data_IF_641222939091
#
_entry.id   IF_641222939091
#
_cell.length_a   1.000
_cell.length_b   1.000
_cell.length_c   1.000
_cell.angle_alpha   90.00
_cell.angle_beta   90.00
_cell.angle_gamma   90.00
#
_symmetry.space_group_name_H-M   'P 1'
#
loop_
_entity.id
_entity.type
_entity.pdbx_description
1 polymer ?
#
# COMPACT_ATOMS: atom_id res chain seq x y z
N UNK A 1 3.29 -15.70 27.03
CA UNK A 1 3.33 -15.40 25.80
C UNK A 1 4.67 -13.57 26.01
N UNK A 2 5.25 -13.91 25.37
CA UNK A 2 6.76 -12.88 25.62
C UNK A 2 6.55 -12.10 24.69
N UNK A 3 5.86 -10.82 24.78
CA UNK A 3 5.62 -9.53 24.45
C UNK A 3 7.08 -8.63 24.48
N UNK A 4 6.65 -7.54 23.82
CA UNK A 4 7.91 -6.65 23.07
C UNK A 4 7.35 -5.39 22.79
N UNK A 5 7.52 -4.03 23.05
CA UNK A 5 7.22 -3.19 22.14
C UNK A 5 8.22 -2.73 20.81
N UNK A 6 6.96 -2.28 20.14
CA UNK A 6 7.95 -1.58 19.16
C UNK A 6 7.89 -0.20 18.41
N UNK A 7 8.69 0.68 18.44
CA UNK A 7 7.60 1.99 18.38
C UNK A 7 7.96 2.45 16.87
N UNK A 8 6.52 3.03 16.17
CA UNK A 8 6.54 2.98 15.11
C UNK A 8 6.08 4.84 14.70
N UNK A 9 5.96 5.32 13.72
CA UNK A 9 5.68 6.34 13.38
C UNK A 9 4.40 6.45 12.47
N UNK A 10 3.27 6.73 12.70
CA UNK A 10 2.05 6.55 12.23
C UNK A 10 1.62 8.38 11.52
N UNK A 11 0.49 8.35 10.86
CA UNK A 11 0.33 9.63 9.91
C UNK A 11 -0.88 10.11 10.96
N UNK A 12 -0.49 10.98 11.31
CA UNK A 12 -1.24 11.58 12.47
C UNK A 12 -2.92 11.78 12.21
N UNK A 13 -3.25 11.59 10.83
CA UNK A 13 -4.83 11.89 10.72
C UNK A 13 -5.41 10.52 10.59
N UNK A 14 -4.23 9.45 10.28
CA UNK A 14 -4.84 8.00 9.94
C UNK A 14 -5.17 7.58 11.46
N UNK A 15 -4.15 7.62 12.55
CA UNK A 15 -4.14 7.25 13.66
C UNK A 15 -5.21 7.50 14.55
N UNK A 16 -5.49 8.78 14.44
CA UNK A 16 -6.74 9.53 15.22
C UNK A 16 -7.89 8.92 14.73
N UNK A 17 -8.30 8.48 13.13
CA UNK A 17 -9.40 8.20 13.07
C UNK A 17 -9.51 6.54 13.21
N UNK A 18 -7.99 6.12 12.82
CA UNK A 18 -8.01 4.42 13.51
C UNK A 18 -8.18 4.14 15.05
N UNK A 19 -8.10 4.91 15.65
CA UNK A 19 -8.31 4.84 16.97
C UNK A 19 -9.53 4.82 17.31
N UNK A 20 -10.29 5.91 16.87
CA UNK A 20 -11.58 6.08 16.66
C UNK A 20 -12.28 5.17 16.86
N UNK A 21 -12.60 4.71 15.49
CA UNK A 21 -13.17 3.44 14.96
C UNK A 21 -13.19 1.82 15.93
N UNK A 22 -11.79 1.91 16.03
CA UNK A 22 -11.13 0.19 16.85
C UNK A 22 -11.97 0.72 18.33
N UNK A 23 -12.33 1.61 19.28
CA UNK A 23 -12.66 2.06 20.38
C UNK A 23 -14.35 1.95 20.43
N UNK A 24 -14.86 2.65 19.24
CA UNK A 24 -16.10 2.76 19.20
C UNK A 24 -16.69 0.97 18.59
N UNK A 25 -15.39 0.10 18.15
CA UNK A 25 -16.07 -1.58 17.97
C UNK A 25 -15.47 -2.29 19.17
N UNK A 26 -15.20 -1.47 20.27
CA UNK A 26 -14.37 -2.30 21.63
C UNK A 26 -13.51 -2.76 21.68
N UNK A 27 -12.57 -2.48 20.78
CA UNK A 27 -11.24 -3.99 20.21
C UNK A 27 -9.98 -2.76 21.18
N UNK A 28 -9.30 -3.64 21.85
CA UNK A 28 -8.06 -3.43 22.31
C UNK A 28 -6.99 -3.19 20.98
N UNK A 29 -7.01 -2.25 20.68
CA UNK A 29 -5.92 -1.73 19.61
C UNK A 29 -4.82 -3.02 19.89
N UNK A 30 -3.93 -2.63 20.87
CA UNK A 30 -2.60 -3.37 20.38
C UNK A 30 -2.32 -4.97 20.39
N UNK A 31 -4.05 -5.41 20.69
CA UNK A 31 -4.09 -6.85 20.87
C UNK A 31 -4.42 -7.35 19.33
N UNK A 32 -5.35 -6.20 18.61
CA UNK A 32 -6.08 -6.15 17.13
C UNK A 32 -4.60 -6.31 16.16
N UNK A 33 -3.33 -5.05 16.64
CA UNK A 33 -2.19 -4.58 16.05
C UNK A 33 -1.41 -6.09 15.65
N UNK A 34 -1.27 -6.38 17.19
CA UNK A 34 -0.24 -7.81 17.16
C UNK A 34 -0.86 -8.19 16.44
N UNK A 35 -2.26 -9.40 16.61
CA UNK A 35 -2.78 -10.35 15.81
C UNK A 35 -2.79 -9.77 14.17
N UNK A 36 -3.28 -8.78 13.81
CA UNK A 36 -2.81 -8.55 12.33
C UNK A 36 -1.47 -8.15 11.56
N UNK A 37 -0.69 -7.66 12.47
CA UNK A 37 0.84 -7.55 12.02
C UNK A 37 1.25 -9.30 12.00
N UNK A 38 0.87 -9.99 12.89
CA UNK A 38 1.50 -11.66 12.87
C UNK A 38 0.81 -12.18 11.78
N UNK A 39 -0.63 -12.34 11.23
CA UNK A 39 -0.91 -12.64 10.15
C UNK A 39 -0.19 -12.28 8.59
N UNK A 40 -0.46 -10.85 8.63
CA UNK A 40 0.43 -10.17 7.51
C UNK A 40 1.79 -10.24 7.03
N UNK A 41 2.68 -10.68 8.51
CA UNK A 41 3.98 -10.31 7.73
C UNK A 41 4.46 -11.66 6.92
N UNK A 42 4.06 -12.84 6.87
CA UNK A 42 4.31 -14.30 5.80
C UNK A 42 3.52 -13.29 4.49
N UNK A 43 2.86 -13.00 4.27
CA UNK A 43 2.51 -12.49 3.05
C UNK A 43 3.18 -10.93 2.50
N UNK A 44 3.93 -10.00 3.69
CA UNK A 44 4.68 -9.08 3.40
C UNK A 44 5.76 -9.82 2.92
N UNK A 45 6.09 -10.84 3.24
CA UNK A 45 7.85 -11.36 3.48
C UNK A 45 7.98 -12.03 1.66
N UNK A 46 6.61 -12.43 1.61
CA UNK A 46 6.41 -13.31 -0.15
C UNK A 46 6.14 -11.86 -1.47
N UNK A 47 5.65 -10.80 -0.65
CA UNK A 47 5.88 -9.95 -1.69
C UNK A 47 7.14 -8.89 -1.85
N UNK A 48 7.88 -9.14 -0.77
CA UNK A 48 9.15 -8.71 -0.68
C UNK A 48 10.22 -9.27 -1.03
N UNK A 49 9.90 -10.82 -1.79
CA UNK A 49 10.85 -11.42 -2.36
C UNK A 49 11.79 -11.34 -3.59
N UNK A 50 12.62 -11.46 -3.48
CA UNK A 50 13.79 -10.67 -4.38
C UNK A 50 13.73 -9.05 -4.06
N UNK A 51 12.93 -8.44 -3.59
CA UNK A 51 12.78 -6.61 -3.69
C UNK A 51 13.46 -6.22 -2.67
N UNK A 52 14.29 -5.57 -3.17
CA UNK A 52 15.60 -4.43 -2.12
C UNK A 52 15.30 -2.92 -2.89
N UNK A 53 14.30 -2.05 -1.57
CA UNK A 53 15.26 -0.07 -2.25
C UNK A 53 16.30 -0.33 -1.77
N UNK A 54 16.72 0.82 -3.06
CA UNK A 54 18.14 0.88 -3.05
C UNK A 54 17.55 2.33 -1.64
N UNK A 55 19.28 2.74 -1.34
CA UNK A 55 19.19 3.96 0.07
C UNK A 55 18.65 4.62 -0.50
N UNK A 56 18.33 5.79 -1.62
CA UNK A 56 17.89 6.43 -2.20
C UNK A 56 16.21 6.44 -1.96
N UNK A 57 15.97 5.71 -2.12
CA UNK A 57 14.51 5.23 -2.10
C UNK A 57 13.33 4.97 -0.76
N UNK A 58 14.33 4.56 0.10
CA UNK A 58 14.37 4.56 1.34
C UNK A 58 13.99 5.48 1.93
N UNK A 59 14.91 6.52 1.60
CA UNK A 59 15.28 7.69 2.33
C UNK A 59 13.86 8.55 1.68
N UNK A 60 13.69 8.39 0.29
CA UNK A 60 12.73 9.11 -0.35
C UNK A 60 11.42 8.46 0.38
N UNK A 61 10.89 7.39 0.58
CA UNK A 61 9.93 6.36 1.21
C UNK A 61 9.38 7.27 2.77
N UNK A 62 10.66 7.80 3.64
CA UNK A 62 11.14 7.76 4.77
C UNK A 62 10.77 9.30 4.59
N UNK A 63 11.27 10.24 3.97
CA UNK A 63 10.87 11.74 3.87
C UNK A 63 9.62 11.91 3.76
N UNK A 64 8.99 11.45 2.44
CA UNK A 64 7.60 11.77 1.87
C UNK A 64 6.68 11.57 3.47
N UNK A 65 6.68 10.03 4.46
CA UNK A 65 6.10 9.63 5.39
C UNK A 65 6.08 11.26 6.42
N UNK A 66 7.42 11.65 6.89
CA UNK A 66 7.78 12.60 7.67
C UNK A 66 6.77 14.08 7.12
N UNK A 67 6.70 14.30 6.14
CA UNK A 67 6.05 15.36 5.38
C UNK A 67 4.80 15.31 5.32
N UNK A 68 3.76 14.02 5.66
CA UNK A 68 2.59 13.71 6.26
C UNK A 68 2.50 14.34 7.14
N UNK A 69 3.23 14.10 8.45
CA UNK A 69 2.55 14.84 9.51
C UNK A 69 2.48 13.57 10.44
N UNK A 70 3.40 12.97 11.19
CA UNK A 70 4.00 11.25 11.85
C UNK A 70 3.36 11.52 13.47
N UNK A 71 2.59 10.64 14.02
CA UNK A 71 2.78 10.55 15.70
C UNK A 71 4.01 8.85 16.10
N UNK A 72 4.94 9.19 16.77
CA UNK A 72 5.23 8.40 17.71
C UNK A 72 4.96 7.03 18.32
N UNK A 73 4.02 5.83 18.20
CA UNK A 73 3.22 5.17 18.43
C UNK A 73 4.30 3.93 19.18
N UNK A 74 4.26 3.33 20.44
CA UNK A 74 4.41 1.86 20.74
C UNK A 74 2.98 1.13 20.73
N UNK A 75 3.41 -0.05 19.68
CA UNK A 75 2.68 -1.10 20.18
C UNK A 75 3.05 -2.50 20.91
N UNK A 76 2.39 -3.06 21.66
CA UNK A 76 2.87 -3.93 22.07
C UNK A 76 2.52 -5.47 21.12
N UNK A 77 3.69 -6.32 20.70
CA UNK A 77 3.44 -7.01 19.77
C UNK A 77 4.11 -8.70 20.35
N UNK A 78 4.12 -9.94 19.81
CA UNK A 78 4.63 -10.89 20.23
C UNK A 78 6.75 -10.53 19.96
N UNK A 79 7.23 -11.03 20.39
CA UNK A 79 8.83 -11.00 20.22
C UNK A 79 8.76 -11.49 19.08
N UNK A 80 8.45 -12.61 18.42
CA UNK A 80 8.00 -13.61 17.11
C UNK A 80 8.16 -12.80 15.99
N UNK A 81 6.54 -11.91 16.26
CA UNK A 81 6.10 -10.69 15.16
C UNK A 81 7.44 -9.66 15.04
N UNK A 82 7.43 -9.25 16.17
CA UNK A 82 8.94 -7.91 16.05
C UNK A 82 9.88 -8.49 15.62
N UNK A 83 10.59 -9.97 15.73
CA UNK A 83 12.35 -10.45 14.80
C UNK A 83 11.60 -10.37 13.62
N UNK A 84 10.57 -11.09 13.32
CA UNK A 84 10.16 -11.37 11.32
C UNK A 84 10.41 -10.42 10.80
N UNK A 85 9.67 -9.18 11.52
CA UNK A 85 9.15 -7.80 10.91
C UNK A 85 10.71 -7.72 10.79
N UNK A 86 11.48 -7.19 11.44
CA UNK A 86 12.73 -6.68 11.41
C UNK A 86 13.34 -7.20 10.71
N UNK A 87 13.31 -8.44 10.86
CA UNK A 87 14.32 -9.44 9.29
C UNK A 87 13.77 -8.81 7.64
N UNK A 88 12.75 -8.86 7.87
CA UNK A 88 12.45 -8.27 6.08
C UNK A 88 12.60 -7.38 6.59
N UNK A 89 12.70 -6.44 7.23
CA UNK A 89 13.11 -4.41 6.54
C UNK A 89 14.36 -4.98 7.08
N UNK A 90 15.68 -5.44 7.25
CA UNK A 90 16.71 -5.50 6.74
C UNK A 90 16.82 -6.22 6.05
N UNK A 91 16.54 -7.11 5.44
CA UNK A 91 16.61 -7.47 4.31
C UNK A 91 16.11 -6.75 2.98
N UNK A 92 14.74 -6.33 2.59
CA UNK A 92 14.79 -5.55 1.82
C UNK A 92 14.41 -3.94 2.17
N UNK A 93 15.49 -3.55 3.07
CA UNK A 93 15.77 -2.49 2.90
C UNK A 93 14.84 -1.39 3.05
N UNK A 94 13.69 -1.65 3.15
CA UNK A 94 11.78 -1.00 3.69
C UNK A 94 11.74 -0.20 4.84
N UNK A 95 10.71 0.96 4.47
CA UNK A 95 10.52 1.64 6.00
C UNK A 95 9.65 1.11 6.88
N UNK A 96 9.79 0.21 7.91
CA UNK A 96 9.31 -0.21 8.58
C UNK A 96 7.84 0.43 9.18
N UNK A 97 7.75 1.64 9.48
CA UNK A 97 6.95 2.76 9.31
C UNK A 97 5.65 3.15 8.07
N UNK A 98 6.10 2.98 7.02
CA UNK A 98 5.08 2.20 5.42
C UNK A 98 4.65 1.43 5.76
N UNK A 99 5.11 0.33 6.25
CA UNK A 99 4.32 -0.66 6.00
C UNK A 99 3.33 -0.84 7.20
N UNK A 100 3.39 -0.47 8.64
CA UNK A 100 2.36 -0.03 9.64
C UNK A 100 1.34 0.61 8.86
N UNK A 101 1.91 1.95 8.23
CA UNK A 101 0.89 2.80 7.88
C UNK A 101 -0.03 2.23 7.04
N UNK A 102 0.01 1.44 6.01
CA UNK A 102 -0.16 1.12 4.59
C UNK A 102 -1.00 0.32 5.10
N UNK A 103 -0.89 -0.72 6.29
CA UNK A 103 -1.61 -1.78 7.08
C UNK A 103 -2.89 -1.20 7.61
N UNK A 104 -2.40 0.15 8.74
CA UNK A 104 -3.71 0.62 8.94
C UNK A 104 -4.81 1.51 7.71
N UNK A 105 -4.09 1.63 6.55
CA UNK A 105 -4.96 2.64 5.12
C UNK A 105 -5.78 1.44 5.06
N UNK A 106 -5.32 -0.09 4.93
CA UNK A 106 -6.18 -0.71 4.38
C UNK A 106 -7.12 -1.58 5.19
N UNK A 107 -7.14 -1.76 6.44
CA UNK A 107 -7.77 -2.35 7.55
C UNK A 107 -8.78 -1.02 7.67
N UNK A 108 -8.45 0.29 7.45
CA UNK A 108 -9.45 1.83 7.04
C UNK A 108 -10.46 1.66 5.84
N UNK A 109 -9.56 1.39 4.30
CA UNK A 109 -9.66 1.77 3.11
C UNK A 109 -11.35 2.04 3.40
N UNK A 110 -10.98 3.57 2.09
CA UNK A 110 -12.87 3.85 1.72
C UNK A 110 -12.45 3.50 0.35
N UNK A 111 -13.93 3.39 0.20
CA UNK A 111 -14.43 3.24 -1.07
C UNK A 111 -13.69 3.76 -2.33
N UNK A 112 -13.23 5.40 -1.97
CA UNK A 112 -12.28 6.14 -2.71
C UNK A 112 -11.09 5.60 -3.38
N UNK A 113 -10.25 4.75 -2.02
CA UNK A 113 -8.89 4.66 -2.30
C UNK A 113 -8.93 3.02 -3.18
N UNK A 114 -10.23 2.52 -2.89
CA UNK A 114 -10.15 1.05 -3.04
C UNK A 114 -10.66 1.32 -4.78
N UNK A 115 -11.79 2.07 -5.36
CA UNK A 115 -11.56 2.66 -6.53
C UNK A 115 -10.70 2.72 -7.32
N UNK A 116 -9.78 3.25 -6.62
CA UNK A 116 -8.66 4.05 -7.28
C UNK A 116 -7.35 3.05 -7.79
N UNK A 117 -7.50 1.79 -6.87
CA UNK A 117 -6.61 1.01 -6.88
C UNK A 117 -6.99 -0.42 -7.36
N UNK A 118 -8.40 -0.18 -7.88
CA UNK A 118 -9.26 -1.14 -9.02
C UNK A 118 -9.72 -2.65 -7.95
N UNK A 119 -9.73 -1.71 -6.54
CA UNK A 119 -9.62 -3.30 -5.87
C UNK A 119 -11.39 -3.19 -5.14
N UNK A 120 -11.71 -4.46 -4.53
CA UNK A 120 -13.03 -4.26 -4.43
C UNK A 120 -13.66 -3.55 -3.34
N UNK A 121 -14.69 -2.82 -2.97
CA UNK A 121 -15.05 -2.24 -1.69
C UNK A 121 -16.22 -3.13 -0.74
N UNK A 122 -17.03 -4.11 -1.77
CA UNK A 122 -17.50 -4.84 -0.51
C UNK A 122 -17.49 -5.82 -1.36
N UNK A 123 -17.79 -7.72 -0.60
CA UNK A 123 -17.50 -8.49 -0.97
C UNK A 123 -19.00 -8.71 -1.61
N UNK A 124 -19.22 -8.75 -2.92
CA UNK A 124 -20.49 -9.49 -3.45
C UNK A 124 -20.18 -10.84 -3.86
N UNK A 125 -21.20 -11.48 -3.20
CA UNK A 125 -21.68 -13.14 -3.74
C UNK A 125 -21.23 -13.92 -5.59
N UNK A 126 -22.22 -12.51 -5.87
CA UNK A 126 -21.42 -12.92 -7.88
C UNK A 126 -20.67 -12.65 -8.54
N UNK A 127 -19.75 -11.22 -7.67
CA UNK A 127 -18.41 -10.74 -8.14
C UNK A 127 -17.29 -12.38 -7.49
N UNK A 128 -17.47 -12.99 -6.81
CA UNK A 128 -16.57 -13.98 -6.35
C UNK A 128 -17.00 -15.22 -6.12
N UNK A 129 -16.29 -15.84 -7.30
CA UNK A 129 -16.18 -17.26 -8.12
C UNK A 129 -16.17 -18.18 -6.66
N UNK A 130 -16.87 -19.70 -6.80
CA UNK A 130 -17.03 -20.54 -5.80
C UNK A 130 -16.15 -21.13 -5.48
N UNK A 131 -14.87 -20.41 -5.45
CA UNK A 131 -13.67 -20.60 -5.13
C UNK A 131 -12.87 -20.25 -3.67
N UNK A 132 -13.58 -19.16 -3.77
CA UNK A 132 -13.20 -18.34 -2.70
C UNK A 132 -14.52 -18.66 -1.09
N UNK A 133 -13.03 -18.18 -0.07
CA UNK A 133 -13.59 -18.79 1.61
C UNK A 133 -14.95 -18.04 1.77
N UNK A 134 -15.92 -19.08 2.40
CA UNK A 134 -17.05 -18.19 2.42
C UNK A 134 -16.94 -17.59 3.99
N UNK A 135 -17.79 -16.38 3.69
CA UNK A 135 -17.43 -15.62 5.23
C UNK A 135 -18.85 -16.43 6.22
N UNK A 136 -18.20 -16.74 7.65
CA UNK A 136 -19.33 -17.38 8.30
C UNK A 136 -20.08 -16.48 8.36
N UNK A 137 -21.71 -17.22 9.01
CA UNK A 137 -22.74 -15.80 9.11
C UNK A 137 -22.50 -16.23 11.08
N UNK A 138 -21.88 -16.60 11.59
CA UNK A 138 -21.93 -16.10 12.95
C UNK A 138 -21.13 -14.76 13.29
N UNK A 139 -21.68 -14.23 14.09
CA UNK A 139 -20.66 -12.38 14.36
C UNK A 139 -19.49 -12.92 14.74
N UNK A 140 -19.41 -13.54 15.35
CA UNK A 140 -17.66 -13.86 16.30
C UNK A 140 -16.71 -14.78 15.16
N UNK A 141 -17.13 -15.99 14.38
CA UNK A 141 -16.83 -16.61 13.54
C UNK A 141 -16.40 -15.59 12.21
N UNK A 142 -16.66 -14.31 11.86
CA UNK A 142 -16.84 -13.45 11.18
C UNK A 142 -15.61 -12.39 11.33
N UNK A 143 -15.65 -12.41 12.69
CA UNK A 143 -14.47 -11.92 13.51
C UNK A 143 -13.34 -12.42 13.57
N UNK A 144 -13.66 -13.99 13.74
CA UNK A 144 -12.05 -14.58 13.83
C UNK A 144 -11.64 -14.72 12.58
N UNK A 145 -12.51 -14.76 11.25
CA UNK A 145 -12.09 -14.95 10.34
C UNK A 145 -11.21 -13.68 9.37
N UNK A 146 -11.54 -12.61 9.59
CA UNK A 146 -11.04 -10.98 9.62
C UNK A 146 -9.96 -11.30 10.42
N UNK A 147 -9.81 -11.55 11.43
CA UNK A 147 -8.80 -12.03 12.48
C UNK A 147 -7.50 -12.77 11.77
N UNK A 148 -7.96 -14.12 11.52
CA UNK A 148 -6.75 -14.71 10.62
C UNK A 148 -6.51 -14.19 9.26
N UNK A 149 -7.28 -14.19 8.46
CA UNK A 149 -6.93 -13.36 7.05
C UNK A 149 -7.66 -11.80 6.79
N UNK A 150 -7.46 -10.80 7.37
CA UNK A 150 -8.01 -9.26 6.98
C UNK A 150 -8.00 -8.95 5.52
N UNK A 151 -6.85 -9.13 4.79
CA UNK A 151 -6.81 -8.99 3.71
C UNK A 151 -7.05 -9.76 2.70
N UNK A 152 -7.54 -11.12 3.10
CA UNK A 152 -8.08 -12.21 1.88
C UNK A 152 -8.48 -11.38 0.41
N UNK A 153 -10.03 -11.10 0.41
CA UNK A 153 -10.13 -10.46 -0.20
C UNK A 153 -9.27 -9.15 -0.92
N UNK A 154 -8.56 -8.58 -0.82
CA UNK A 154 -7.82 -7.36 -1.01
C UNK A 154 -6.75 -8.18 -1.77
N UNK A 155 -6.16 -8.76 -1.05
CA UNK A 155 -5.13 -9.51 -1.88
C UNK A 155 -5.40 -10.24 -3.07
N UNK A 156 -5.85 -11.04 -3.42
CA UNK A 156 -6.67 -11.93 -4.14
C UNK A 156 -7.05 -10.86 -5.52
N UNK A 157 -7.87 -10.25 -5.32
CA UNK A 157 -8.36 -9.24 -6.15
C UNK A 157 -7.53 -8.59 -6.43
N UNK A 158 -6.23 -8.05 -5.91
CA UNK A 158 -5.27 -7.58 -6.24
C UNK A 158 -4.11 -7.85 -7.04
N UNK A 159 -3.55 -9.94 -7.03
CA UNK A 159 -3.52 -10.39 -7.43
C UNK A 159 -3.89 -10.94 -8.98
N UNK A 160 -5.39 -11.01 -8.56
CA UNK A 160 -6.47 -11.02 -10.23
C UNK A 160 -6.00 -10.21 -10.82
N UNK A 161 -5.99 -8.48 -10.43
CA UNK A 161 -6.25 -7.58 -11.76
C UNK A 161 -4.85 -7.09 -11.49
N UNK A 162 -3.78 -6.89 -10.80
CA UNK A 162 -2.59 -6.51 -11.13
C UNK A 162 -1.41 -7.57 -11.33
N UNK A 163 -1.69 -8.77 -10.97
CA UNK A 163 -0.75 -9.48 -11.32
C UNK A 163 0.11 -9.50 -9.80
N UNK A 164 0.49 -8.63 -9.02
CA UNK A 164 1.30 -8.57 -7.61
C UNK A 164 0.32 -8.46 -6.01
N UNK A 165 1.14 -8.64 -5.54
CA UNK A 165 0.87 -8.52 -3.95
C UNK A 165 0.42 -7.15 -3.63
N UNK A 166 -0.47 -7.41 -2.49
CA UNK A 166 -1.18 -6.10 -1.70
C UNK A 166 0.24 -4.92 -1.51
N UNK A 167 1.46 -5.70 -1.11
CA UNK A 167 1.90 -4.40 -0.54
C UNK A 167 3.22 -4.03 -1.83
N UNK A 168 3.04 -4.75 -2.75
CA UNK A 168 3.50 -4.02 -3.85
C UNK A 168 2.46 -3.13 -4.72
N UNK A 169 1.02 -2.77 -4.98
CA UNK A 169 0.67 -2.52 -5.62
C UNK A 169 0.81 -0.30 -5.58
N UNK A 170 0.97 -0.04 -6.46
CA UNK A 170 0.78 1.39 -6.68
C UNK A 170 -0.03 2.64 -6.50
N UNK A 171 0.52 3.17 -4.97
CA UNK A 171 -0.28 4.24 -4.04
C UNK A 171 -0.27 5.38 -5.36
N UNK A 172 -1.43 6.07 -4.88
CA UNK A 172 -1.39 7.67 -5.31
C UNK A 172 0.18 7.83 -4.45
N UNK A 173 0.15 9.17 -5.42
CA UNK A 173 1.68 9.99 -4.85
C UNK A 173 1.68 10.88 -3.98
N UNK A 174 0.55 11.35 -3.36
CA UNK A 174 0.40 12.24 -1.97
C UNK A 174 0.54 10.13 -0.65
N UNK A 175 0.72 9.67 -1.29
CA UNK A 175 0.72 8.08 -0.27
C UNK A 175 1.89 7.90 -0.28
N UNK A 176 2.84 8.21 -1.35
CA UNK A 176 4.21 7.24 -1.50
C UNK A 176 4.74 7.06 -0.19
N UNK A 177 4.69 7.98 1.03
CA UNK A 177 5.15 7.51 2.02
C UNK A 177 4.73 6.32 2.88
N UNK A 178 4.02 5.50 2.17
CA UNK A 178 3.24 4.23 2.66
C UNK A 178 4.02 3.20 2.19
N UNK A 179 4.27 3.47 0.97
CA UNK A 179 4.85 2.66 0.12
C UNK A 179 6.07 1.36 0.53
N UNK A 180 6.15 0.15 0.39
CA UNK A 180 6.56 -1.20 0.79
C UNK A 180 8.08 -0.95 -0.06
N UNK A 181 7.33 -0.85 -1.47
CA UNK A 181 8.93 -0.97 -2.44
C UNK A 181 8.35 0.09 -3.58
N UNK A 182 9.41 1.04 -3.91
CA UNK A 182 9.74 1.42 -5.03
C UNK A 182 10.78 1.29 -6.13
N UNK A 183 10.41 1.16 -7.01
CA UNK A 183 11.77 1.44 -8.40
C UNK A 183 12.23 2.79 -8.11
N UNK A 184 13.65 2.59 -8.20
CA UNK A 184 14.80 3.85 -8.50
C UNK A 184 13.90 4.86 -9.88
N UNK A 185 13.39 4.65 -10.65
CA UNK A 185 12.71 5.18 -11.73
C UNK A 185 11.52 5.86 -11.22
N UNK A 186 10.74 5.92 -10.17
CA UNK A 186 9.88 6.28 -9.83
C UNK A 186 10.21 7.76 -8.40
N UNK A 187 11.78 7.16 -7.87
CA UNK A 187 12.19 8.26 -6.89
C UNK A 187 13.18 9.63 -7.46
N UNK A 188 12.68 10.27 -7.07
CA UNK A 188 13.24 11.83 -7.57
C UNK A 188 14.42 11.91 -7.44
N UNK A 189 15.72 12.46 -7.94
CA UNK A 189 17.03 12.04 -7.80
C UNK A 189 17.64 10.90 -7.83
N UNK A 190 16.95 9.93 -8.65
CA UNK A 190 17.97 8.64 -9.13
C UNK A 190 18.34 9.01 -10.34
N UNK A 191 19.40 8.06 -10.87
CA UNK A 191 19.65 8.31 -12.38
C UNK A 191 18.25 7.66 -13.21
N UNK A 192 17.80 6.77 -12.76
CA UNK A 192 16.69 5.93 -13.69
C UNK A 192 15.30 6.92 -13.92
N UNK A 193 15.15 7.75 -12.66
CA UNK A 193 13.71 8.53 -12.44
C UNK A 193 14.56 10.00 -13.87
N UNK A 194 15.49 10.45 -13.50
CA UNK A 194 15.90 11.54 -14.66
C UNK A 194 15.60 11.07 -16.33
N UNK A 195 16.28 9.58 -16.33
CA UNK A 195 15.95 9.15 -17.76
C UNK A 195 14.97 8.64 -18.34
N UNK A 196 13.92 8.46 -17.29
CA UNK A 196 12.51 8.68 -17.73
C UNK A 196 12.02 9.85 -17.57
N UNK A 197 11.96 10.86 -16.53
CA UNK A 197 11.47 12.30 -17.21
C UNK A 197 11.62 12.69 -18.57
N UNK A 198 13.56 12.39 -18.88
CA UNK A 198 13.89 12.91 -20.45
C UNK A 198 13.21 12.42 -21.17
N UNK A 199 12.71 10.93 -21.35
CA UNK A 199 12.37 10.27 -22.00
C UNK A 199 10.47 10.53 -22.00
N UNK A 200 10.09 10.96 -20.92
CA UNK A 200 8.77 11.50 -20.97
C UNK A 200 8.52 13.11 -21.84
N UNK A 201 9.52 13.98 -21.38
CA UNK A 201 9.59 14.93 -22.47
C UNK A 201 9.87 14.78 -23.58
N UNK A 202 10.94 13.96 -24.18
CA UNK A 202 11.07 13.68 -25.63
C UNK A 202 9.57 13.59 -26.40
N UNK A 203 9.28 12.94 -25.37
CA UNK A 203 7.80 12.03 -26.10
C UNK A 203 6.67 13.35 -26.39
N UNK A 204 6.45 13.50 -24.85
CA UNK A 204 5.82 15.06 -24.96
C UNK A 204 5.86 16.02 -26.53
N UNK A 205 6.79 16.24 -26.31
CA UNK A 205 7.45 17.06 -27.59
C UNK A 205 6.84 16.36 -28.97
N UNK A 206 7.47 15.25 -28.91
CA UNK A 206 6.94 14.49 -30.11
C UNK A 206 5.13 14.71 -30.61
N UNK A 207 4.84 14.41 -29.53
CA UNK A 207 3.06 14.05 -29.73
C UNK A 207 2.84 15.67 -29.93
N UNK A 208 3.15 16.63 -29.16
CA UNK A 208 2.80 17.86 -29.39
C UNK A 208 2.80 18.56 -30.72
N UNK A 209 4.02 18.18 -31.18
CA UNK A 209 4.87 18.00 -33.20
C UNK A 209 3.00 17.64 -33.87
N UNK A 210 3.67 16.36 -33.52
CA UNK A 210 2.18 15.46 -34.55
C UNK A 210 0.40 16.36 -34.52
N UNK A 211 0.60 16.59 -32.80
CA UNK A 211 -0.89 17.97 -33.16
C UNK A 211 -0.87 19.06 -33.65
N UNK A 212 0.45 19.57 -33.95
CA UNK A 212 0.09 20.38 -34.85
C UNK A 212 -0.02 20.31 -36.01
N UNK A 213 0.91 19.59 -36.53
CA UNK A 213 0.72 19.01 -38.27
C UNK A 213 -0.06 18.47 -38.33
N UNK A 214 -1.23 18.10 -37.49
CA UNK A 214 -2.75 17.53 -37.93
C UNK A 214 -3.17 18.41 -38.13
N UNK A 215 -3.37 19.14 -37.13
CA UNK A 215 -4.28 20.83 -37.05
C UNK A 215 -3.84 21.47 -38.55
N UNK A 216 -2.73 21.93 -38.85
CA UNK A 216 -1.98 22.53 -40.15
C UNK A 216 -3.04 21.84 -41.22
N UNK A 217 -2.73 20.30 -41.39
CA UNK A 217 -2.91 19.66 -42.42
C UNK A 217 -4.44 19.87 -42.51
N UNK A 218 -5.23 19.95 -41.44
CA UNK A 218 -7.14 20.17 -41.82
C UNK A 218 -7.05 21.86 -42.22
N UNK A 219 -6.53 22.42 -41.86
CA UNK A 219 -7.07 23.77 -42.10
C UNK A 219 -6.61 24.49 -43.92
N UNK A 220 -5.80 23.52 -44.16
CA UNK A 220 -5.38 23.30 -45.93
C UNK A 220 -6.42 22.52 -46.69
N UNK A 221 -7.40 21.53 -45.59
CA UNK A 221 -8.42 21.23 -46.67
C UNK A 221 -10.01 21.60 -46.69
N UNK A 222 -10.04 22.70 -46.01
CA UNK A 222 -11.34 24.02 -45.98
C UNK A 222 -11.18 25.08 -47.13
N UNK A 223 -10.36 24.71 -47.95
CA UNK A 223 -10.39 25.91 -49.21
C UNK A 223 -10.65 25.10 -50.35
N UNK A 224 -11.86 24.84 -50.86
CA UNK A 224 -12.44 24.76 -51.80
C UNK A 224 -13.79 25.14 -52.03
#
# INVERSE_FOLDING_TARGET
>A
MNQTKITVKIDEKLLIAFNHQIDSLYIKRDAFLNAIIGGEIENLANDMDGKQLTSKANRYVAGELKRMGTRSVNIVVDKSTAEKLNTIVKQSNMVRDAFINRLILFLRSKDALLNYLELPARVDSKEFHAGMEQFPTSPLGALEAVQGDPFFYLRTACEERHGMGLYLIDLPKKLAGFSCFLLDSEVPGTLEFEKQEKNNELLALSLGFENEILQNNDQLKGVK
#
